data_IF_282704468675
#
_entry.id   IF_282704468675
#
_cell.length_a   1.000
_cell.length_b   1.000
_cell.length_c   1.000
_cell.angle_alpha   90.00
_cell.angle_beta   90.00
_cell.angle_gamma   90.00
#
_symmetry.space_group_name_H-M   'P 1'
#
loop_
_entity.id
_entity.type
_entity.pdbx_description
1 polymer ?
#
# COMPACT_ATOMS: atom_id res chain seq x y z
N UNK A 1 55.03 3.93 -27.87
CA UNK A 1 53.74 4.34 -27.03
C UNK A 1 53.93 5.41 -26.31
N UNK A 2 53.52 6.96 -26.64
CA UNK A 2 53.92 7.75 -26.15
C UNK A 2 53.08 8.38 -24.03
N UNK A 3 54.40 8.69 -23.64
CA UNK A 3 54.55 8.43 -22.27
C UNK A 3 53.03 9.24 -21.71
N UNK A 4 52.49 10.54 -22.74
CA UNK A 4 51.29 11.45 -22.38
C UNK A 4 50.15 10.68 -22.76
N UNK A 5 50.01 9.75 -23.76
CA UNK A 5 48.60 8.49 -23.53
C UNK A 5 48.63 7.94 -22.48
N UNK A 6 49.66 7.76 -21.90
CA UNK A 6 49.27 7.10 -20.53
C UNK A 6 49.25 7.33 -19.35
N UNK A 7 48.96 8.09 -19.09
CA UNK A 7 49.32 9.78 -18.16
C UNK A 7 47.51 10.33 -18.52
N UNK A 8 46.94 10.32 -19.70
CA UNK A 8 45.78 10.60 -19.77
C UNK A 8 44.44 9.71 -19.57
N UNK A 9 45.05 8.37 -19.47
CA UNK A 9 44.62 7.21 -19.23
C UNK A 9 44.59 6.65 -18.02
N UNK A 10 45.85 6.95 -17.16
CA UNK A 10 45.39 6.84 -15.55
C UNK A 10 44.56 7.92 -15.36
N UNK A 11 44.10 8.91 -15.98
CA UNK A 11 43.76 9.94 -14.69
C UNK A 11 42.27 9.44 -15.50
N UNK A 12 41.82 9.02 -16.06
CA UNK A 12 40.74 9.02 -16.88
C UNK A 12 40.26 7.80 -15.63
N UNK A 13 40.41 6.75 -15.45
CA UNK A 13 40.48 5.60 -14.64
C UNK A 13 40.72 5.82 -13.25
N UNK A 14 41.17 6.63 -13.15
CA UNK A 14 41.84 7.50 -11.48
C UNK A 14 40.28 8.28 -10.64
N UNK A 15 39.78 8.81 -11.41
CA UNK A 15 38.68 10.16 -11.25
C UNK A 15 37.71 9.40 -10.57
N UNK A 16 37.13 8.54 -11.44
CA UNK A 16 36.05 7.77 -10.85
C UNK A 16 35.85 7.17 -9.45
N UNK A 17 36.94 6.63 -9.14
CA UNK A 17 37.79 6.05 -7.63
C UNK A 17 37.92 6.89 -6.66
N UNK A 18 38.04 7.88 -7.12
CA UNK A 18 38.21 9.42 -5.98
C UNK A 18 36.63 9.35 -5.39
N UNK A 19 35.67 9.42 -6.07
CA UNK A 19 34.69 10.25 -6.00
C UNK A 19 33.61 8.76 -5.06
N UNK A 20 34.35 7.68 -4.80
CA UNK A 20 33.79 6.61 -4.30
C UNK A 20 33.69 7.06 -2.57
N UNK A 21 34.97 7.43 -2.03
CA UNK A 21 35.92 7.17 -1.29
C UNK A 21 35.72 8.73 -0.04
N UNK A 22 35.14 9.56 -0.53
CA UNK A 22 34.32 11.26 0.45
C UNK A 22 33.13 11.06 0.72
N UNK A 23 32.99 10.52 2.00
CA UNK A 23 31.32 10.58 2.88
C UNK A 23 30.52 9.37 3.01
N UNK A 24 30.48 8.79 3.62
CA UNK A 24 29.40 7.50 3.80
C UNK A 24 27.66 8.22 3.94
N UNK A 25 27.50 9.40 4.06
CA UNK A 25 25.88 9.93 4.22
C UNK A 25 25.64 10.23 2.61
N UNK A 26 26.23 10.48 1.95
CA UNK A 26 26.06 11.20 0.33
C UNK A 26 26.02 9.79 -0.62
N UNK A 27 26.53 8.78 -0.67
CA UNK A 27 26.29 7.34 -1.68
C UNK A 27 24.73 7.03 -1.18
N UNK A 28 24.06 6.55 -0.64
CA UNK A 28 22.98 6.41 0.14
C UNK A 28 22.02 6.69 -1.39
N UNK A 29 22.11 8.24 -0.95
CA UNK A 29 21.09 8.96 -1.97
C UNK A 29 21.63 9.04 -3.62
N UNK A 30 22.49 8.90 -3.89
CA UNK A 30 23.26 9.06 -5.11
C UNK A 30 22.83 7.85 -5.57
N UNK A 31 23.27 6.67 -5.63
CA UNK A 31 23.18 5.29 -5.68
C UNK A 31 21.51 5.17 -6.29
N UNK A 32 20.42 5.55 -4.82
CA UNK A 32 18.77 5.70 -5.40
C UNK A 32 18.73 6.08 -6.36
N UNK A 33 19.31 7.48 -7.23
CA UNK A 33 18.82 8.08 -7.95
C UNK A 33 19.58 7.48 -9.94
N UNK A 34 20.24 6.80 -9.54
CA UNK A 34 21.33 6.25 -10.65
C UNK A 34 20.82 4.86 -11.19
N UNK A 35 20.72 4.27 -10.36
CA UNK A 35 20.02 2.67 -10.31
C UNK A 35 18.27 2.45 -10.63
N UNK A 36 18.20 1.31 -11.30
CA UNK A 36 16.81 1.23 -11.11
C UNK A 36 16.72 0.32 -10.04
N UNK A 37 15.73 0.60 -8.72
CA UNK A 37 15.67 -0.08 -7.61
C UNK A 37 15.48 -1.51 -7.74
N UNK A 38 15.45 -2.39 -8.32
CA UNK A 38 15.41 -3.46 -9.33
C UNK A 38 17.06 -3.69 -8.93
N UNK A 39 17.98 -3.21 -9.06
CA UNK A 39 19.40 -3.39 -9.51
C UNK A 39 20.30 -2.93 -7.70
N UNK A 40 19.53 -1.96 -6.98
CA UNK A 40 19.90 -1.02 -6.38
C UNK A 40 19.92 -2.35 -4.98
N UNK A 41 18.59 -3.30 -5.44
CA UNK A 41 18.05 -4.36 -3.83
C UNK A 41 19.35 -5.59 -4.29
N UNK A 42 19.85 -5.87 -5.70
CA UNK A 42 20.57 -6.73 -5.54
C UNK A 42 22.32 -6.09 -4.98
N UNK A 43 22.42 -5.54 -4.79
CA UNK A 43 23.98 -4.56 -4.41
C UNK A 43 23.87 -4.07 -2.99
N UNK A 44 23.26 -3.93 -2.55
CA UNK A 44 22.73 -3.26 -1.26
C UNK A 44 22.85 -4.54 -0.07
N UNK A 45 23.29 -4.65 0.50
CA UNK A 45 22.96 -5.74 1.47
C UNK A 45 21.25 -5.36 2.20
N UNK A 46 20.47 -6.20 1.77
CA UNK A 46 18.99 -6.36 2.22
C UNK A 46 18.63 -5.49 3.14
N UNK A 47 17.81 -4.04 3.32
CA UNK A 47 17.38 -3.70 4.72
C UNK A 47 16.76 -4.51 5.38
N UNK A 48 16.62 -4.46 6.52
CA UNK A 48 15.56 -5.38 7.09
C UNK A 48 14.39 -5.25 6.37
N UNK A 49 13.57 -5.84 5.83
CA UNK A 49 11.91 -5.18 5.59
C UNK A 49 11.21 -6.23 6.79
N UNK A 50 10.47 -5.18 7.59
CA UNK A 50 9.71 -6.01 8.33
C UNK A 50 8.09 -6.05 7.49
N UNK A 51 7.49 -7.52 7.36
CA UNK A 51 5.94 -7.67 6.72
C UNK A 51 5.30 -7.09 7.73
N UNK A 52 4.01 -6.50 6.51
CA UNK A 52 3.14 -5.85 7.09
C UNK A 52 1.98 -6.94 7.13
N UNK A 53 1.16 -6.80 8.33
CA UNK A 53 -0.38 -7.40 8.44
C UNK A 53 -1.29 -6.89 8.11
N UNK A 54 -1.57 -7.48 6.88
CA UNK A 54 -2.99 -6.38 5.98
C UNK A 54 -4.05 -7.07 5.68
N UNK A 55 -5.31 -6.75 5.91
CA UNK A 55 -6.47 -7.25 5.93
C UNK A 55 -6.84 -6.82 4.39
N UNK A 56 -7.23 -7.48 3.83
CA UNK A 56 -7.94 -7.49 2.48
C UNK A 56 -9.33 -7.62 2.39
N UNK A 57 -10.52 -7.01 1.77
CA UNK A 57 -11.55 -7.03 2.14
C UNK A 57 -11.87 -7.77 0.46
N UNK A 58 -13.02 -8.96 0.44
CA UNK A 58 -13.54 -9.21 -0.43
C UNK A 58 -14.32 -7.95 -1.57
N UNK A 59 -13.89 -8.19 -2.53
CA UNK A 59 -14.51 -6.81 -3.94
C UNK A 59 -15.30 -6.57 -3.72
N UNK A 60 -15.85 -5.38 -3.23
CA UNK A 60 -17.65 -4.49 -3.45
C UNK A 60 -17.77 -4.64 -5.07
N UNK A 61 -18.78 -5.47 -5.37
CA UNK A 61 -19.61 -5.36 -6.33
C UNK A 61 -20.19 -4.19 -6.60
N UNK A 62 -20.45 -3.03 -7.35
CA UNK A 62 -21.19 -2.22 -7.80
C UNK A 62 -21.48 -2.29 -9.23
N UNK A 63 -20.66 -3.00 -10.05
CA UNK A 63 -20.73 -3.13 -11.69
C UNK A 63 -22.07 -4.25 -11.71
N UNK A 64 -22.54 -5.09 -10.39
CA UNK A 64 -23.53 -5.98 -10.83
C UNK A 64 -22.88 -7.56 -11.43
N UNK A 65 -21.88 -7.40 -11.46
CA UNK A 65 -21.43 -9.15 -12.07
C UNK A 65 -21.77 -10.18 -11.11
N UNK A 66 -22.36 -10.03 -10.00
CA UNK A 66 -23.27 -11.27 -9.39
C UNK A 66 -22.05 -11.92 -8.67
N UNK A 67 -22.60 -12.76 -7.38
CA UNK A 67 -21.70 -12.70 -6.18
C UNK A 67 -20.68 -13.91 -6.54
N UNK A 68 -20.68 -14.87 -7.86
CA UNK A 68 -19.82 -15.81 -8.14
C UNK A 68 -18.48 -14.79 -8.52
N UNK A 69 -18.78 -14.60 -9.79
CA UNK A 69 -17.22 -13.77 -10.42
C UNK A 69 -16.82 -12.90 -9.55
N UNK A 70 -17.39 -12.12 -8.85
CA UNK A 70 -17.00 -10.79 -7.60
C UNK A 70 -16.31 -11.91 -6.57
N UNK A 71 -16.62 -13.21 -6.27
CA UNK A 71 -15.95 -14.35 -5.17
C UNK A 71 -14.55 -14.11 -6.25
N UNK A 72 -14.53 -15.16 -7.63
CA UNK A 72 -13.58 -15.14 -8.19
C UNK A 72 -12.51 -14.37 -8.48
N UNK A 73 -13.08 -13.14 -8.57
CA UNK A 73 -11.84 -11.78 -9.11
C UNK A 73 -11.10 -11.43 -7.46
N UNK A 74 -12.05 -11.73 -6.40
CA UNK A 74 -11.16 -11.38 -5.32
C UNK A 74 -10.14 -12.91 -4.60
N UNK A 75 -10.69 -13.54 -5.20
CA UNK A 75 -9.66 -14.63 -5.09
C UNK A 75 -8.35 -14.38 -5.43
N UNK A 76 -8.81 -14.34 -6.89
CA UNK A 76 -7.18 -13.52 -7.80
C UNK A 76 -6.83 -12.53 -7.18
N UNK A 77 -7.10 -11.55 -6.59
CA UNK A 77 -6.83 -10.40 -6.56
C UNK A 77 -6.25 -10.37 -4.54
N UNK A 78 -6.36 -11.36 -4.25
CA UNK A 78 -5.59 -12.11 -2.84
C UNK A 78 -4.76 -12.88 -3.13
N UNK A 79 -4.86 -13.65 -4.00
CA UNK A 79 -3.73 -14.83 -4.43
C UNK A 79 -2.74 -14.28 -5.32
N UNK A 80 -3.10 -12.83 -5.90
CA UNK A 80 -1.74 -12.15 -6.23
C UNK A 80 -0.94 -11.32 -5.55
N UNK A 81 -1.63 -10.79 -4.31
CA UNK A 81 -1.17 -10.09 -3.20
C UNK A 81 -0.71 -10.82 -2.32
N UNK A 82 -0.83 -12.04 -2.00
CA UNK A 82 0.15 -12.88 -1.38
C UNK A 82 1.43 -13.44 -2.30
N UNK A 83 2.05 -13.46 -3.47
CA UNK A 83 3.01 -13.75 -4.38
C UNK A 83 3.86 -12.83 -3.35
N UNK A 84 3.61 -11.57 -2.55
CA UNK A 84 4.55 -10.58 -2.05
C UNK A 84 5.15 -11.04 -0.47
N UNK A 85 6.31 -11.22 -0.87
CA UNK A 85 6.84 -11.85 0.18
C UNK A 85 7.15 -10.52 1.64
N UNK A 86 6.78 -9.12 1.23
CA UNK A 86 6.12 -8.33 2.36
C UNK A 86 5.14 -8.23 3.03
N UNK A 87 3.91 -8.87 2.85
CA UNK A 87 2.54 -9.06 3.44
C UNK A 87 2.76 -10.43 3.71
N UNK A 88 1.75 -10.10 4.89
CA UNK A 88 1.33 -11.17 5.41
C UNK A 88 -0.38 -10.84 5.73
N UNK A 89 -0.98 -11.57 4.46
CA UNK A 89 -2.64 -11.39 4.11
C UNK A 89 -3.49 -11.74 5.30
N UNK A 90 -4.51 -11.50 5.79
CA UNK A 90 -5.62 -11.50 6.56
C UNK A 90 -6.91 -11.41 6.00
N UNK A 91 -7.75 -12.38 5.65
CA UNK A 91 -9.14 -12.21 5.67
C UNK A 91 -9.97 -11.44 6.74
N UNK A 92 -11.17 -10.76 6.39
CA UNK A 92 -11.76 -10.24 7.24
C UNK A 92 -12.78 -11.39 8.18
N UNK A 93 -12.98 -11.74 9.34
CA UNK A 93 -13.73 -12.50 9.92
C UNK A 93 -15.59 -12.39 8.77
N UNK A 94 -15.63 -13.48 9.21
CA UNK A 94 -17.07 -13.72 8.11
C UNK A 94 -18.27 -12.86 9.11
N UNK A 95 -19.18 -12.41 7.90
CA UNK A 95 -20.55 -11.76 8.32
C UNK A 95 -19.51 -10.53 9.31
N UNK A 96 -18.70 -9.82 8.59
CA UNK A 96 -18.19 -8.50 9.83
C UNK A 96 -18.76 -7.75 9.21
N UNK A 97 -19.76 -7.06 7.95
CA UNK A 97 -20.61 -6.53 7.95
C UNK A 97 -22.36 -7.01 8.35
N UNK A 98 -22.27 -7.81 8.63
CA UNK A 98 -23.66 -8.70 9.13
C UNK A 98 -24.08 -7.60 10.49
N UNK A 99 -23.08 -7.14 11.30
CA UNK A 99 -23.48 -6.34 12.53
C UNK A 99 -23.95 -5.17 12.01
N UNK A 100 -24.57 -4.51 13.02
CA UNK A 100 -25.54 -3.06 12.68
C UNK A 100 -24.21 -1.73 13.65
N UNK A 101 -23.17 -2.51 13.60
CA UNK A 101 -22.15 -1.29 14.12
C UNK A 101 -21.22 -1.19 12.92
N UNK A 102 -20.98 -1.90 11.90
CA UNK A 102 -20.00 -1.80 10.72
C UNK A 102 -21.00 -1.92 9.44
N UNK A 103 -20.68 -0.36 9.06
CA UNK A 103 -21.18 -0.17 7.93
C UNK A 103 -20.22 -0.45 6.75
N UNK A 104 -20.70 -1.05 5.52
CA UNK A 104 -19.44 -1.27 4.48
C UNK A 104 -19.40 -0.86 4.02
N UNK A 105 -17.89 -0.19 3.29
CA UNK A 105 -17.42 0.49 2.89
C UNK A 105 -18.27 1.19 1.69
N UNK A 106 -18.87 2.46 1.30
CA UNK A 106 -19.24 2.98 0.03
C UNK A 106 -18.42 3.43 -0.59
N UNK A 107 -18.37 3.30 -1.84
CA UNK A 107 -17.38 3.12 -2.95
C UNK A 107 -15.94 3.16 -2.48
N UNK A 108 -15.76 1.99 -1.75
CA UNK A 108 -14.31 1.76 -1.20
C UNK A 108 -13.99 2.58 -0.07
N UNK A 109 -14.72 3.95 0.35
CA UNK A 109 -14.55 4.65 1.39
C UNK A 109 -15.16 4.38 2.59
N UNK A 110 -14.45 4.27 3.86
CA UNK A 110 -14.46 3.94 5.07
C UNK A 110 -15.06 4.75 5.88
N UNK A 111 -16.31 5.04 6.13
CA UNK A 111 -16.98 6.27 6.37
C UNK A 111 -16.78 6.46 7.98
N UNK A 112 -16.85 5.95 8.76
CA UNK A 112 -16.98 5.29 9.83
C UNK A 112 -15.39 4.78 10.88
N UNK A 113 -15.27 5.12 12.04
CA UNK A 113 -13.89 4.31 12.54
C UNK A 113 -13.78 3.10 12.57
N UNK A 114 -15.17 2.65 13.02
CA UNK A 114 -15.39 0.91 13.67
C UNK A 114 -14.65 -0.04 12.74
N UNK A 115 -14.71 0.03 11.82
CA UNK A 115 -13.63 -0.74 11.09
C UNK A 115 -12.32 -0.65 11.42
N UNK A 116 -12.06 0.54 11.31
CA UNK A 116 -10.69 0.65 11.26
C UNK A 116 -9.88 0.20 12.64
N UNK A 117 -10.98 0.97 13.89
CA UNK A 117 -10.28 0.37 15.47
C UNK A 117 -10.73 -1.05 15.49
N UNK A 118 -11.40 -2.19 14.88
CA UNK A 118 -11.35 -3.62 14.83
C UNK A 118 -10.28 -4.12 14.26
N UNK A 119 -9.87 -3.08 13.35
CA UNK A 119 -8.40 -3.77 12.40
C UNK A 119 -7.22 -3.41 13.45
N UNK A 120 -7.36 -2.90 13.96
CA UNK A 120 -6.23 -1.70 15.25
C UNK A 120 -6.57 -3.03 16.38
N UNK A 121 -7.47 -3.07 16.88
CA UNK A 121 -7.47 -4.58 18.16
C UNK A 121 -7.12 -5.99 17.40
N UNK A 122 -7.06 -6.52 15.97
CA UNK A 122 -6.83 -7.72 15.76
C UNK A 122 -4.91 -7.26 15.24
N UNK A 123 -3.90 -6.29 15.72
CA UNK A 123 -2.81 -5.95 14.99
C UNK A 123 -2.76 -5.77 14.15
N UNK A 124 -3.79 -5.04 12.73
CA UNK A 124 -3.42 -5.24 11.05
C UNK A 124 -2.51 -4.03 11.29
N UNK A 125 -1.93 -3.78 10.34
CA UNK A 125 -0.99 -2.70 9.67
C UNK A 125 -2.05 -1.81 9.18
N UNK A 126 -2.43 -2.77 7.25
CA UNK A 126 -2.96 -1.76 6.82
C UNK A 126 -4.38 -2.76 6.51
N UNK A 127 -5.12 -1.96 5.85
CA UNK A 127 -6.58 -2.49 5.34
C UNK A 127 -6.48 -2.32 3.74
N UNK A 128 -6.69 -3.38 2.79
CA UNK A 128 -7.34 -2.89 1.19
C UNK A 128 -8.65 -3.49 1.05
N UNK A 129 -9.06 -2.29 0.03
CA UNK A 129 -10.41 -2.53 -0.37
C UNK A 129 -10.89 -2.06 -1.38
N UNK A 130 -11.35 -3.15 -2.31
CA UNK A 130 -11.66 -3.02 -3.47
C UNK A 130 -12.93 -2.80 -4.23
N UNK A 131 -13.13 -2.28 -5.17
CA UNK A 131 -14.42 -1.88 -5.65
C UNK A 131 -14.47 -1.82 -6.80
N UNK A 132 -15.34 -3.16 -7.53
CA UNK A 132 -15.88 -3.07 -8.96
C UNK A 132 -16.71 -2.07 -9.61
N UNK A 133 -16.58 -0.52 -10.13
CA UNK A 133 -17.36 0.34 -10.72
C UNK A 133 -18.34 -0.42 -11.19
N UNK A 134 -19.59 0.63 -11.47
CA UNK A 134 -20.58 0.60 -12.69
C UNK A 134 -19.54 0.94 -13.86
N UNK A 135 -20.08 0.39 -14.85
CA UNK A 135 -19.62 0.55 -16.05
C UNK A 135 -20.04 2.43 -16.57
N UNK A 136 -19.10 2.99 -16.42
CA UNK A 136 -19.73 4.92 -17.02
C UNK A 136 -20.23 4.71 -18.28
N UNK A 137 -21.24 5.77 -18.55
CA UNK A 137 -21.05 5.26 -20.22
C UNK A 137 -21.30 7.25 -20.15
N UNK A 138 -21.06 7.20 -21.21
CA UNK A 138 -20.59 8.66 -22.44
C UNK A 138 -21.21 8.63 -23.13
N UNK A 139 -20.94 9.95 -24.17
CA UNK A 139 -20.93 10.03 -25.27
C UNK A 139 -19.96 11.53 -26.08
N UNK A 140 -19.40 10.75 -26.42
CA UNK A 140 -18.04 12.23 -26.99
C UNK A 140 -18.16 12.51 -28.78
N UNK A 141 -17.92 13.49 -29.04
CA UNK A 141 -17.75 13.66 -30.58
C UNK A 141 -16.09 13.31 -30.37
N UNK A 142 -15.33 12.45 -31.44
CA UNK A 142 -14.17 12.45 -31.57
C UNK A 142 -13.53 12.77 -32.83
N UNK A 143 -14.91 13.58 -33.71
CA UNK A 143 -14.26 14.17 -35.06
C UNK A 143 -14.33 15.92 -34.99
N UNK A 144 -13.96 16.13 -35.87
CA UNK A 144 -13.44 17.56 -36.21
C UNK A 144 -14.31 18.39 -36.90
N UNK A 145 -14.26 19.49 -37.18
CA UNK A 145 -15.35 20.34 -37.86
C UNK A 145 -15.15 20.10 -39.24
N UNK A 146 -15.57 20.09 -40.43
CA UNK A 146 -17.13 19.50 -40.62
C UNK A 146 -17.11 18.22 -40.51
N UNK A 147 -16.55 17.39 -39.40
CA UNK A 147 -16.86 15.81 -39.59
C UNK A 147 -17.14 15.60 -38.41
N UNK A 148 -17.69 15.68 -37.74
CA UNK A 148 -18.30 15.01 -36.54
C UNK A 148 -18.84 13.58 -36.64
N UNK A 149 -18.11 12.77 -35.70
CA UNK A 149 -17.80 11.12 -35.81
C UNK A 149 -18.40 10.98 -33.59
N UNK A 150 -19.34 10.76 -33.67
CA UNK A 150 -20.13 10.75 -32.31
C UNK A 150 -20.16 9.03 -32.29
N UNK A 151 -19.39 9.45 -30.51
CA UNK A 151 -19.03 7.76 -30.68
C UNK A 151 -19.76 7.78 -28.37
N UNK A 152 -20.28 6.29 -28.35
CA UNK A 152 -20.28 6.34 -27.09
C UNK A 152 -19.39 5.27 -26.78
N UNK A 153 -18.99 6.04 -25.45
CA UNK A 153 -17.73 5.58 -24.75
C UNK A 153 -18.64 4.30 -23.09
N UNK A 154 -17.71 3.26 -23.50
CA UNK A 154 -17.65 2.60 -21.79
C UNK A 154 -16.53 2.62 -21.39
N UNK A 155 -16.37 2.98 -20.12
CA UNK A 155 -15.28 2.88 -19.23
C UNK A 155 -15.74 1.90 -17.91
N UNK A 156 -15.34 1.02 -17.81
CA UNK A 156 -14.75 0.13 -16.89
C UNK A 156 -13.48 0.32 -15.57
N UNK A 157 -14.07 0.26 -14.79
CA UNK A 157 -13.03 0.55 -13.88
C UNK A 157 -13.21 0.00 -12.10
N UNK A 158 -12.02 -0.22 -11.74
CA UNK A 158 -11.86 -0.84 -10.79
C UNK A 158 -11.13 0.19 -9.57
N UNK A 159 -11.42 0.75 -8.28
CA UNK A 159 -11.06 1.46 -7.51
C UNK A 159 -10.01 0.78 -6.42
N UNK A 160 -9.08 1.08 -5.82
CA UNK A 160 -8.51 0.16 -4.91
C UNK A 160 -7.98 1.47 -3.46
N UNK A 161 -8.29 0.76 -2.76
CA UNK A 161 -7.94 1.96 -1.48
C UNK A 161 -7.22 1.30 -0.47
N UNK A 162 -6.09 2.07 -0.08
CA UNK A 162 -5.45 1.20 0.96
C UNK A 162 -5.55 2.34 2.18
N UNK A 163 -5.85 1.97 3.64
CA UNK A 163 -5.91 2.56 4.98
C UNK A 163 -4.89 2.36 5.67
N UNK A 164 -4.20 3.03 5.76
CA UNK A 164 -3.22 2.88 7.41
C UNK A 164 -3.72 3.29 8.03
N UNK A 165 -3.83 1.86 9.24
CA UNK A 165 -3.76 1.87 10.61
C UNK A 165 -3.57 2.62 11.50
N UNK A 166 -2.29 2.71 11.49
CA UNK A 166 -1.63 3.71 12.58
C UNK A 166 -2.03 5.49 12.15
N UNK A 167 -2.41 5.85 11.31
CA UNK A 167 -2.94 7.06 11.06
C UNK A 167 -4.13 6.89 10.80
N UNK A 168 -4.87 6.34 10.35
CA UNK A 168 -6.61 6.48 10.01
C UNK A 168 -6.64 6.83 8.77
N UNK A 169 -5.45 7.05 7.91
CA UNK A 169 -5.22 7.85 6.63
C UNK A 169 -5.49 6.54 5.08
N UNK A 170 -6.26 7.50 4.32
CA UNK A 170 -5.82 6.90 3.12
C UNK A 170 -4.70 6.79 2.89
N UNK A 171 -3.67 5.80 2.42
CA UNK A 171 -2.44 5.95 1.79
C UNK A 171 -2.18 5.85 0.76
N UNK A 172 -3.38 5.19 -0.05
CA UNK A 172 -3.40 5.17 -1.40
C UNK A 172 -4.90 4.66 -2.09
N UNK A 173 -5.10 5.64 -2.67
CA UNK A 173 -6.29 5.08 -3.71
C UNK A 173 -5.69 5.06 -5.29
N UNK A 174 -5.71 4.06 -5.88
CA UNK A 174 -5.80 3.59 -7.59
C UNK A 174 -6.82 3.38 -7.74
N UNK A 175 -7.10 4.06 -9.42
CA UNK A 175 -8.09 3.77 -10.11
C UNK A 175 -7.38 3.20 -11.61
N UNK A 176 -8.14 1.71 -11.86
CA UNK A 176 -7.58 1.37 -12.82
C UNK A 176 -9.20 1.49 -13.89
N UNK A 177 -9.17 2.02 -15.22
CA UNK A 177 -9.82 2.06 -15.71
C UNK A 177 -9.22 1.52 -17.54
N UNK A 178 -10.21 0.99 -18.12
CA UNK A 178 -10.47 0.81 -19.54
C UNK A 178 -11.59 1.18 -20.12
N UNK A 179 -11.28 2.07 -21.39
CA UNK A 179 -12.39 2.33 -22.12
C UNK A 179 -12.65 2.01 -23.34
N UNK A 180 -14.12 1.65 -23.84
CA UNK A 180 -14.14 0.85 -25.31
C UNK A 180 -14.52 2.25 -26.02
N UNK A 181 -14.81 2.49 -27.53
CA UNK A 181 -15.76 3.42 -27.95
C UNK A 181 -15.97 2.62 -28.87
N UNK A 182 -17.38 2.60 -29.15
CA UNK A 182 -18.26 2.00 -30.13
C UNK A 182 -19.01 3.28 -31.23
N UNK A 183 -19.19 3.06 -32.26
CA UNK A 183 -20.10 4.41 -33.24
C UNK A 183 -21.37 4.48 -32.29
N UNK A 184 -22.02 5.11 -32.57
CA UNK A 184 -23.63 5.38 -32.63
C UNK A 184 -24.25 4.32 -33.12
N UNK A 185 -24.13 4.39 -34.53
CA UNK A 185 -25.16 3.53 -35.54
C UNK A 185 -24.98 1.68 -34.42
N UNK A 186 -23.68 1.78 -34.55
CA UNK A 186 -23.83 0.43 -34.03
C UNK A 186 -23.95 -0.14 -32.21
N UNK A 187 -23.81 1.12 -32.01
CA UNK A 187 -24.54 1.07 -30.58
C UNK A 187 -26.01 0.52 -30.36
N UNK A 188 -26.46 1.49 -30.85
CA UNK A 188 -28.13 1.90 -30.85
C UNK A 188 -28.71 0.31 -31.48
N UNK A 189 -27.97 -0.69 -32.58
CA UNK A 189 -28.04 -1.71 -32.67
C UNK A 189 -27.87 -3.32 -31.30
N UNK A 190 -26.74 -2.84 -31.01
CA UNK A 190 -26.23 -3.36 -29.89
C UNK A 190 -27.58 -3.80 -28.54
N UNK A 191 -27.53 -4.88 -28.19
CA UNK A 191 -27.84 -4.99 -26.67
C UNK A 191 -27.01 -4.56 -25.90
N UNK A 192 -27.28 -3.52 -25.18
CA UNK A 192 -26.44 -2.62 -24.11
C UNK A 192 -26.34 -3.37 -23.30
N UNK A 193 -26.89 -3.97 -22.29
CA UNK A 193 -26.58 -4.63 -21.29
C UNK A 193 -26.31 -5.82 -21.26
N UNK A 194 -26.31 -6.74 -22.70
CA UNK A 194 -25.56 -7.63 -22.82
C UNK A 194 -24.02 -7.39 -23.07
N UNK A 195 -23.86 -6.22 -23.59
CA UNK A 195 -22.41 -5.56 -24.47
C UNK A 195 -21.73 -5.58 -22.72
N UNK A 196 -22.22 -4.51 -21.93
CA UNK A 196 -21.83 -4.53 -20.77
C UNK A 196 -21.60 -5.65 -19.78
N UNK A 197 -21.99 -6.35 -19.89
CA UNK A 197 -21.80 -7.83 -18.82
C UNK A 197 -20.44 -8.64 -19.72
N UNK A 198 -20.60 -8.39 -20.96
CA UNK A 198 -19.14 -9.10 -21.65
C UNK A 198 -17.74 -8.39 -21.43
N UNK A 199 -18.28 -7.18 -21.70
CA UNK A 199 -16.93 -5.94 -21.31
C UNK A 199 -16.65 -5.86 -19.70
N UNK A 200 -17.08 -6.60 -18.66
CA UNK A 200 -17.10 -6.16 -17.63
C UNK A 200 -16.48 -7.49 -17.22
N UNK A 201 -16.74 -8.64 -17.39
CA UNK A 201 -16.25 -9.73 -17.35
C UNK A 201 -15.24 -9.90 -18.00
N UNK A 202 -14.72 -10.00 -19.13
CA UNK A 202 -13.36 -9.86 -19.67
C UNK A 202 -12.60 -8.56 -19.21
N UNK A 203 -12.69 -7.40 -18.76
CA UNK A 203 -11.64 -6.59 -18.30
C UNK A 203 -11.68 -6.35 -17.15
N UNK A 204 -12.39 -6.88 -16.41
CA UNK A 204 -11.91 -6.94 -14.46
C UNK A 204 -11.20 -7.44 -14.20
N UNK A 205 -10.32 -8.93 -14.52
CA UNK A 205 -9.56 -9.55 -14.79
C UNK A 205 -8.06 -8.77 -14.65
N UNK A 206 -8.01 -8.19 -15.91
CA UNK A 206 -7.00 -7.77 -16.40
C UNK A 206 -6.72 -6.06 -15.35
N UNK A 207 -7.71 -5.71 -15.16
CA UNK A 207 -7.47 -4.71 -14.17
C UNK A 207 -7.23 -4.99 -13.21
N UNK A 208 -7.55 -6.35 -12.29
CA UNK A 208 -7.56 -6.24 -10.81
C UNK A 208 -6.07 -7.34 -10.91
N UNK A 209 -5.22 -7.45 -12.08
CA UNK A 209 -4.07 -7.72 -12.56
C UNK A 209 -2.78 -7.00 -12.15
N UNK A 210 -3.82 -5.85 -12.80
CA UNK A 210 -2.79 -4.45 -12.47
C UNK A 210 -2.63 -3.64 -10.90
N UNK A 211 -3.65 -3.78 -10.61
CA UNK A 211 -3.66 -3.16 -9.27
C UNK A 211 -2.86 -4.02 -7.88
N UNK A 212 -2.40 -5.30 -8.33
CA UNK A 212 -1.91 -5.76 -7.25
C UNK A 212 -0.48 -5.47 -6.66
N UNK A 213 0.29 -5.09 -8.27
CA UNK A 213 1.36 -4.47 -8.02
C UNK A 213 1.86 -2.90 -7.52
N UNK A 214 0.32 -2.55 -8.07
CA UNK A 214 0.88 -0.73 -7.66
C UNK A 214 0.30 -0.53 -6.14
N UNK A 215 -0.71 -1.30 -5.44
CA UNK A 215 -0.78 -2.07 -3.82
C UNK A 215 0.06 -2.29 -3.40
N UNK A 216 0.98 -3.14 -3.53
CA UNK A 216 2.44 -3.47 -3.36
C UNK A 216 3.14 -2.52 -3.04
N UNK A 217 3.15 -1.85 -4.23
CA UNK A 217 4.61 -0.44 -4.34
C UNK A 217 4.13 0.36 -3.29
N UNK A 218 2.65 0.30 -3.40
CA UNK A 218 2.36 1.34 -2.44
C UNK A 218 2.52 1.36 -0.63
N UNK A 219 2.33 -0.06 -0.56
CA UNK A 219 2.73 -0.55 0.51
C UNK A 219 4.52 -0.46 1.10
N UNK A 220 5.09 -0.52 0.31
CA UNK A 220 6.28 -1.36 0.19
C UNK A 220 7.10 0.83 0.36
N UNK A 221 6.62 1.48 -0.05
CA UNK A 221 7.15 3.03 0.09
C UNK A 221 6.95 3.31 1.08
N UNK A 222 5.73 2.89 2.04
CA UNK A 222 5.60 3.65 3.45
C UNK A 222 6.09 2.69 4.89
N UNK A 223 6.62 3.45 6.00
CA UNK A 223 7.50 3.12 6.34
C UNK A 223 6.63 2.13 7.96
N UNK A 224 7.05 0.91 7.88
CA UNK A 224 6.64 0.46 8.78
C UNK A 224 5.92 0.79 9.80
N UNK A 225 4.94 0.50 10.92
CA UNK A 225 4.64 1.04 12.06
C UNK A 225 3.85 -0.05 12.94
N UNK A 226 4.44 0.11 14.40
CA UNK A 226 3.13 -0.57 15.45
C UNK A 226 2.80 0.30 16.24
N UNK A 227 2.68 -0.79 17.25
CA UNK A 227 1.95 -0.08 18.81
C UNK A 227 2.75 -0.85 20.10
N UNK A 228 3.45 -0.17 20.77
CA UNK A 228 3.27 -0.65 22.10
C UNK A 228 1.84 -1.22 22.76
N UNK A 229 2.02 -2.34 23.02
CA UNK A 229 0.86 -3.11 23.33
C UNK A 229 0.85 -2.85 24.88
N UNK A 230 1.92 -3.12 26.06
CA UNK A 230 2.11 -3.00 27.36
C UNK A 230 3.33 -2.45 27.86
N UNK A 231 3.56 -2.01 29.06
CA UNK A 231 4.57 -1.39 29.83
C UNK A 231 4.71 -1.80 31.13
N UNK A 232 5.38 -2.63 31.51
CA UNK A 232 5.68 -3.54 32.68
C UNK A 232 7.02 -3.00 33.34
N UNK A 233 6.99 -2.51 34.58
CA UNK A 233 9.04 -2.57 34.72
C UNK A 233 9.70 -2.33 34.34
N UNK A 234 9.54 -1.38 33.68
CA UNK A 234 10.82 -1.08 32.18
C UNK A 234 10.84 -1.70 31.02
N UNK A 235 9.77 -3.02 31.37
CA UNK A 235 9.83 -3.94 30.07
C UNK A 235 8.85 -3.23 28.83
N UNK A 236 9.23 -3.08 27.53
CA UNK A 236 8.25 -2.25 26.67
C UNK A 236 7.58 -3.72 25.96
N UNK A 237 6.60 -4.25 25.45
CA UNK A 237 6.13 -4.74 24.84
C UNK A 237 5.45 -4.46 23.18
N UNK A 238 6.16 -5.22 22.63
CA UNK A 238 5.71 -4.43 21.23
C UNK A 238 4.67 -5.45 20.37
N UNK A 239 3.86 -4.90 19.64
CA UNK A 239 3.18 -6.13 18.28
C UNK A 239 3.39 -6.40 17.44
N UNK A 240 4.71 -6.95 17.28
CA UNK A 240 5.70 -7.39 15.93
C UNK A 240 6.48 -8.35 16.50
N UNK A 241 6.61 -9.61 16.12
CA UNK A 241 6.96 -10.30 16.20
C UNK A 241 7.91 -11.26 15.17
N UNK A 242 8.36 -12.32 15.42
CA UNK A 242 9.66 -13.59 14.36
C UNK A 242 8.18 -13.71 13.04
N UNK A 243 6.87 -13.54 13.10
CA UNK A 243 6.13 -13.34 12.31
C UNK A 243 6.12 -11.96 10.86
N UNK A 244 6.35 -11.15 11.76
CA UNK A 244 6.95 -10.27 10.57
C UNK A 244 8.80 -9.90 10.30
N UNK A 245 8.77 -11.30 11.22
CA UNK A 245 10.77 -10.48 11.28
C UNK A 245 11.43 -10.06 11.83
N UNK A 246 11.08 -9.50 12.93
CA UNK A 246 11.84 -9.03 13.41
C UNK A 246 12.72 -9.49 14.57
N UNK A 247 14.03 -9.14 14.59
CA UNK A 247 15.36 -9.64 15.49
C UNK A 247 15.65 -8.92 16.57
N UNK A 248 16.38 -9.69 17.50
CA UNK A 248 16.34 -8.71 18.33
C UNK A 248 17.82 -8.03 18.02
N UNK A 249 17.90 -6.74 18.60
CA UNK A 249 18.67 -5.74 18.19
C UNK A 249 17.74 -4.43 17.48
N UNK A 250 16.93 -4.70 16.32
CA UNK A 250 15.91 -3.85 15.65
C UNK A 250 15.89 -2.60 16.75
N UNK A 251 15.71 -1.75 15.79
CA UNK A 251 15.31 -0.41 16.50
C UNK A 251 13.62 0.33 16.05
N UNK A 252 13.73 0.84 17.35
CA UNK A 252 11.86 1.83 16.92
C UNK A 252 12.46 3.04 17.24
N UNK A 253 11.69 3.88 16.17
CA UNK A 253 11.66 5.77 17.46
C UNK A 253 9.97 5.56 18.01
N UNK A 254 9.81 6.01 18.98
CA UNK A 254 8.46 5.97 19.41
C UNK A 254 8.27 7.49 19.23
N UNK A 255 7.01 6.98 19.09
CA UNK A 255 6.03 8.44 18.53
C UNK A 255 4.66 9.02 19.37
N UNK A 256 4.35 10.19 20.24
CA UNK A 256 3.23 10.54 20.50
C UNK A 256 2.24 10.42 19.45
N UNK A 257 0.70 10.15 20.21
CA UNK A 257 -0.46 11.08 19.13
C UNK A 257 0.07 12.02 18.90
N UNK A 258 -0.33 12.51 17.59
CA UNK A 258 0.01 14.09 16.98
C UNK A 258 -1.38 14.28 17.29
N UNK A 259 -1.66 15.46 16.47
CA UNK A 259 -2.93 16.25 16.72
C UNK A 259 -3.86 15.53 15.86
N UNK A 260 -5.15 14.99 16.36
CA UNK A 260 -6.44 14.41 15.26
C UNK A 260 -6.76 15.88 14.30
N UNK A 261 -6.77 15.51 13.03
CA UNK A 261 -7.33 16.76 12.63
C UNK A 261 -8.74 15.97 11.49
N UNK A 262 -9.61 16.87 12.07
CA UNK A 262 -11.08 16.39 11.00
C UNK A 262 -10.60 16.56 9.60
N UNK A 263 -11.15 15.56 8.81
CA UNK A 263 -11.11 15.46 7.53
C UNK A 263 -12.59 15.81 6.64
N UNK A 264 -12.43 15.93 5.77
CA UNK A 264 -13.55 16.49 5.10
C UNK A 264 -14.85 16.07 4.94
N UNK A 265 -14.73 14.62 5.49
CA UNK A 265 -15.56 13.19 5.33
C UNK A 265 -16.20 12.91 7.16
N UNK A 266 -15.75 13.57 7.71
CA UNK A 266 -15.49 13.80 9.21
C UNK A 266 -14.95 13.18 10.06
N UNK A 267 -14.14 12.23 9.49
CA UNK A 267 -13.74 11.34 10.38
C UNK A 267 -11.93 11.98 10.78
N UNK A 268 -11.61 11.77 12.18
CA UNK A 268 -10.14 12.10 12.68
C UNK A 268 -9.09 11.42 12.13
N UNK A 269 -8.96 12.37 11.43
CA UNK A 269 -7.09 11.98 11.02
C UNK A 269 -6.13 12.28 11.67
N UNK A 270 -5.33 11.23 12.36
CA UNK A 270 -4.08 11.02 13.25
C UNK A 270 -2.65 11.74 12.53
N UNK A 271 -1.69 12.38 12.90
CA UNK A 271 -0.50 12.60 12.35
C UNK A 271 0.19 11.81 13.66
N UNK A 272 1.48 11.43 13.38
CA UNK A 272 2.46 11.15 14.11
C UNK A 272 2.77 12.59 14.90
N UNK A 273 3.17 12.60 16.60
CA UNK A 273 3.37 13.23 17.00
C UNK A 273 4.73 13.65 17.08
N UNK A 274 5.05 14.50 18.32
CA UNK A 274 7.02 14.37 18.52
C UNK A 274 7.47 13.06 18.65
N UNK A 275 8.53 12.31 18.22
CA UNK A 275 9.77 11.73 18.29
C UNK A 275 10.03 11.63 19.96
N UNK A 276 9.51 10.73 20.86
CA UNK A 276 10.08 10.93 22.21
C UNK A 276 10.96 10.46 22.65
N UNK A 277 11.64 8.91 21.66
CA UNK A 277 12.71 8.43 22.04
C UNK A 277 13.05 7.35 21.11
N UNK A 278 13.52 5.98 21.65
CA UNK A 278 14.25 4.85 20.69
C UNK A 278 13.99 3.50 22.15
N UNK A 279 13.25 2.56 20.77
CA UNK A 279 13.49 1.49 21.86
C UNK A 279 14.31 0.47 20.82
N UNK A 280 15.11 -0.79 21.37
CA UNK A 280 15.71 -1.55 21.10
C UNK A 280 15.01 -2.87 21.69
N UNK A 281 14.72 -3.97 20.74
CA UNK A 281 14.66 -5.49 21.08
C UNK A 281 15.13 -5.91 21.58
N UNK A 282 15.17 -6.68 22.76
CA UNK A 282 15.75 -7.53 23.68
C UNK A 282 15.19 -9.06 23.21
N UNK A 283 14.38 -9.56 23.09
CA UNK A 283 13.35 -10.55 23.05
C UNK A 283 12.66 -10.86 21.78
N UNK A 284 12.79 -12.16 21.17
CA UNK A 284 11.48 -11.82 19.85
C UNK A 284 10.40 -13.48 19.83
N UNK A 285 9.36 -13.10 20.19
CA UNK A 285 8.31 -14.20 20.19
C UNK A 285 7.71 -14.19 18.81
N UNK A 286 6.73 -15.25 18.96
CA UNK A 286 6.30 -15.32 17.42
C UNK A 286 5.29 -14.06 16.94
N UNK A 287 4.30 -13.84 18.07
CA UNK A 287 3.45 -12.28 17.24
C UNK A 287 4.07 -11.32 17.79
N UNK A 288 4.88 -10.87 19.18
CA UNK A 288 5.38 -9.62 19.53
C UNK A 288 6.62 -10.09 20.45
N UNK A 289 6.68 -8.71 21.09
CA UNK A 289 8.67 -8.72 21.22
C UNK A 289 8.96 -8.08 22.75
N UNK A 290 9.83 -8.35 23.34
CA UNK A 290 10.41 -7.05 24.64
C UNK A 290 11.33 -6.64 23.71
N UNK A 291 11.29 -5.19 24.31
CA UNK A 291 12.00 -3.95 24.29
C UNK A 291 12.11 -3.35 24.99
N UNK A 292 13.42 -2.58 25.29
CA UNK A 292 14.24 -1.72 26.60
C UNK A 292 14.08 -0.40 25.39
N UNK A 293 14.45 0.44 26.54
CA UNK A 293 14.30 2.06 26.41
C UNK A 293 15.74 2.34 26.26
N UNK A 294 16.40 2.62 24.63
CA UNK A 294 17.66 3.42 24.87
C UNK A 294 17.91 4.80 25.13
N UNK A 295 16.40 5.27 25.06
CA UNK A 295 16.51 6.65 24.82
C UNK A 295 15.06 7.38 25.20
N UNK A 296 14.85 8.44 25.69
CA UNK A 296 13.68 9.21 26.07
C UNK A 296 12.76 8.39 26.89
N UNK A 297 11.31 8.79 27.00
CA UNK A 297 10.52 8.35 27.86
C UNK A 297 10.03 9.45 28.71
N UNK A 298 8.34 8.98 29.80
CA UNK A 298 8.53 7.68 29.87
C UNK A 298 7.42 7.33 28.59
N UNK A 299 7.07 5.86 28.51
CA UNK A 299 6.47 5.26 27.42
C UNK A 299 5.21 4.68 27.75
N UNK A 300 4.48 4.69 27.05
CA UNK A 300 2.86 4.66 27.37
C UNK A 300 2.23 3.40 26.36
N UNK A 301 1.55 2.39 26.97
CA UNK A 301 0.71 1.57 25.92
C UNK A 301 0.00 2.71 25.01
N UNK A 302 -0.30 1.98 23.95
CA UNK A 302 -0.66 2.55 22.43
C UNK A 302 -0.17 3.56 21.77
N UNK A 303 1.22 4.03 22.02
CA UNK A 303 2.10 4.60 21.64
C UNK A 303 2.49 4.15 19.87
N UNK A 304 2.69 4.81 19.45
CA UNK A 304 3.43 4.26 17.80
C UNK A 304 4.85 4.10 17.68
N UNK A 305 5.11 3.00 17.13
CA UNK A 305 6.45 2.89 17.16
C UNK A 305 6.40 2.86 15.27
N UNK A 306 7.72 3.50 14.88
CA UNK A 306 8.20 3.15 13.55
C UNK A 306 9.52 2.21 13.20
N UNK A 307 9.50 1.60 12.65
CA UNK A 307 10.75 0.71 12.59
C UNK A 307 11.89 1.75 12.03
N UNK A 308 13.18 1.83 12.43
CA UNK A 308 14.11 2.22 12.24
C UNK A 308 15.27 0.95 11.60
N UNK A 309 15.29 1.13 10.06
CA UNK A 309 16.61 0.32 9.22
C UNK A 309 18.35 0.34 9.70
#
# INVERSE_FOLDING_TARGET
MNVKRLSELLFLILLPIFVVTSGCSTTESLTRKILPESWARKILPGQPYLKRHVMVFPLIDQAGLGPELTAQLSHRFYDLLRKSPHLLLHEPPDGIFSSSSMESPQFGVVTNSSLIDFAEGLGMNDLIIGVLNPVEISTQNTGWWPFDDWRKIYGVSVAVNVIDIASKTLLLTNLGIEEFSMSLEDAEEQDEEAYIQQISRETFPELIEEQAPIVEQGLNASHWTGRISAVENNTIMINAGKDVGLQEGNRFGVFTEGKSIPSASGRAIYMFGANIGELKVNSVMEKHSLAESVSGGPFKAKQFIRFKP
#
